data_IF_027464141370
#
_entry.id   IF_027464141370
#
_cell.length_a   1.000
_cell.length_b   1.000
_cell.length_c   1.000
_cell.angle_alpha   90.00
_cell.angle_beta   90.00
_cell.angle_gamma   90.00
#
_symmetry.space_group_name_H-M   'P 1'
#
loop_
_entity.id
_entity.type
_entity.pdbx_description
1 polymer ?
#
# COMPACT_ATOMS: atom_id res chain seq x y z
N UNK A 1 21.78 3.28 31.84
CA UNK A 1 20.19 3.64 31.49
C UNK A 1 19.43 2.19 31.94
N UNK A 2 18.98 1.70 32.49
CA UNK A 2 18.60 0.39 33.36
C UNK A 2 17.38 0.02 32.02
N UNK A 3 17.96 -1.27 31.79
CA UNK A 3 17.11 -2.39 30.62
C UNK A 3 15.58 -2.68 31.43
N UNK A 4 15.51 -2.36 32.45
CA UNK A 4 14.21 -2.57 33.26
C UNK A 4 13.04 -1.51 32.46
N UNK A 5 13.47 -0.17 32.32
CA UNK A 5 12.77 0.71 32.17
C UNK A 5 12.19 0.64 30.65
N UNK A 6 13.34 -0.01 29.77
CA UNK A 6 12.68 -0.54 28.61
C UNK A 6 11.20 -1.08 28.06
N UNK A 7 11.11 -2.32 29.20
CA UNK A 7 10.39 -3.41 28.80
C UNK A 7 9.17 -2.69 29.70
N UNK A 8 9.20 -1.83 30.17
CA UNK A 8 7.95 -0.60 30.72
C UNK A 8 6.96 -0.28 29.20
N UNK A 9 8.09 0.32 28.16
CA UNK A 9 7.40 1.51 27.29
C UNK A 9 6.72 0.34 26.46
N UNK A 10 5.64 1.14 25.61
CA UNK A 10 5.08 0.42 24.21
C UNK A 10 6.03 -0.18 23.25
N UNK A 11 5.25 -1.16 22.86
CA UNK A 11 5.91 -2.10 21.85
C UNK A 11 6.36 -1.43 20.72
N UNK A 12 5.66 -0.40 20.18
CA UNK A 12 6.13 0.18 19.09
C UNK A 12 7.86 1.04 19.37
N UNK A 13 7.72 1.40 20.69
CA UNK A 13 8.84 2.32 21.33
C UNK A 13 9.91 1.40 21.44
N UNK A 14 9.91 0.39 22.27
CA UNK A 14 10.96 -0.82 22.18
C UNK A 14 11.46 -1.35 20.57
N UNK A 15 10.63 -0.87 19.81
CA UNK A 15 10.87 -2.03 18.40
C UNK A 15 12.13 -0.26 18.00
N UNK A 16 11.64 0.92 18.29
CA UNK A 16 11.94 1.73 17.33
C UNK A 16 13.57 2.11 18.06
N UNK A 17 13.69 1.77 19.83
CA UNK A 17 14.71 2.08 20.22
C UNK A 17 15.54 0.49 19.95
N UNK A 18 15.33 -0.94 19.54
CA UNK A 18 16.14 -1.77 19.23
C UNK A 18 16.67 -1.52 17.71
N UNK A 19 15.89 -1.19 16.84
CA UNK A 19 16.27 -0.73 15.91
C UNK A 19 16.98 0.62 15.77
N UNK A 20 17.19 1.44 16.15
CA UNK A 20 18.24 2.33 16.49
C UNK A 20 19.83 2.14 17.35
N UNK A 21 19.49 0.90 17.49
CA UNK A 21 20.84 0.64 18.79
C UNK A 21 21.34 -0.68 17.75
N UNK A 22 20.90 -0.80 16.18
CA UNK A 22 21.39 -1.99 15.57
C UNK A 22 21.06 -3.28 16.11
N UNK A 23 20.31 -3.52 17.36
CA UNK A 23 19.82 -4.73 17.37
C UNK A 23 18.32 -5.51 17.12
N UNK A 24 18.00 -5.00 15.74
CA UNK A 24 16.92 -5.20 15.10
C UNK A 24 17.05 -4.68 13.78
N UNK A 25 16.95 -5.46 12.62
CA UNK A 25 16.83 -4.42 10.97
C UNK A 25 15.65 -4.17 10.88
N UNK A 26 15.55 -3.00 9.88
CA UNK A 26 14.61 -2.37 9.69
C UNK A 26 14.02 -3.35 8.55
N UNK A 27 13.14 -3.76 8.75
CA UNK A 27 12.23 -4.80 7.16
C UNK A 27 12.14 -3.90 6.50
N UNK A 28 12.92 -4.41 5.20
CA UNK A 28 12.51 -3.70 4.04
C UNK A 28 11.24 -3.27 3.20
N UNK A 29 10.56 -2.06 3.45
CA UNK A 29 9.65 -1.95 2.67
C UNK A 29 9.25 -2.20 2.13
N UNK A 30 7.93 -3.50 1.45
CA UNK A 30 7.80 -3.85 0.18
C UNK A 30 6.77 -2.77 -0.74
N UNK A 31 7.48 -1.88 -2.01
CA UNK A 31 7.22 -1.08 -2.55
C UNK A 31 6.03 -1.22 -2.91
N UNK A 32 5.04 -0.34 -2.24
CA UNK A 32 3.52 -0.67 -2.61
C UNK A 32 3.20 -0.80 -4.65
N UNK A 33 2.82 -1.94 -4.90
CA UNK A 33 2.55 -2.04 -6.18
C UNK A 33 1.49 -0.53 -6.52
N UNK A 34 1.45 -0.14 -8.03
CA UNK A 34 0.64 1.25 -8.22
C UNK A 34 -0.58 0.09 -8.61
N UNK A 35 -1.59 0.26 -8.25
CA UNK A 35 -3.05 0.19 -8.73
C UNK A 35 -3.08 0.81 -9.91
N UNK A 36 -2.77 -0.09 -11.15
CA UNK A 36 -3.31 0.71 -12.38
C UNK A 36 -4.48 0.83 -12.49
N UNK A 37 -4.94 2.21 -12.78
CA UNK A 37 -6.24 2.48 -13.17
C UNK A 37 -6.97 1.74 -14.54
N UNK A 38 -6.51 0.64 -15.03
CA UNK A 38 -7.38 -0.38 -16.05
C UNK A 38 -7.32 -1.58 -15.45
N UNK A 39 -6.54 -1.76 -14.34
CA UNK A 39 -7.39 -3.05 -13.64
C UNK A 39 -8.58 -2.98 -12.89
N UNK A 40 -9.52 -1.95 -12.67
CA UNK A 40 -10.54 -1.67 -12.38
C UNK A 40 -11.40 -2.00 -13.33
N UNK A 41 -12.69 -2.70 -13.10
CA UNK A 41 -14.14 -2.44 -14.28
C UNK A 41 -14.51 -1.41 -14.70
N UNK A 42 -15.24 -1.45 -15.57
CA UNK A 42 -15.82 -0.17 -16.01
C UNK A 42 -17.03 0.06 -15.21
N UNK A 43 -17.62 -0.76 -14.50
CA UNK A 43 -18.72 -0.39 -13.78
C UNK A 43 -17.82 -0.04 -12.43
N UNK A 44 -17.19 -0.64 -11.82
CA UNK A 44 -16.35 -0.07 -10.60
C UNK A 44 -16.22 1.35 -10.59
N UNK A 45 -15.20 1.93 -11.46
CA UNK A 45 -15.04 3.31 -12.14
C UNK A 45 -16.32 4.13 -12.33
N UNK A 46 -17.18 4.07 -13.07
CA UNK A 46 -18.08 4.69 -13.46
C UNK A 46 -20.17 3.83 -13.03
N UNK A 47 -19.98 3.88 -11.75
CA UNK A 47 -21.13 2.75 -11.30
C UNK A 47 -22.82 3.33 -12.02
N UNK A 48 -22.90 5.05 -12.36
CA UNK A 48 -23.92 5.23 -12.88
C UNK A 48 -24.18 5.96 -13.98
N UNK A 49 -23.16 5.92 -15.16
CA UNK A 49 -22.89 6.68 -15.97
C UNK A 49 -22.29 5.50 -17.01
N UNK A 50 -23.39 4.64 -17.93
CA UNK A 50 -23.19 3.58 -18.66
C UNK A 50 -22.52 4.32 -20.37
N UNK A 51 -22.97 5.37 -19.93
CA UNK A 51 -21.94 6.11 -21.64
C UNK A 51 -20.61 5.79 -21.33
N UNK A 52 -20.27 6.47 -20.02
CA UNK A 52 -18.94 6.04 -19.44
C UNK A 52 -18.23 4.80 -19.23
N UNK A 53 -18.92 4.06 -18.98
CA UNK A 53 -18.70 2.51 -19.01
C UNK A 53 -17.71 1.80 -20.35
N UNK A 54 -19.01 2.29 -21.49
CA UNK A 54 -18.89 2.18 -23.16
C UNK A 54 -17.84 2.61 -23.24
N UNK A 55 -17.24 3.65 -23.08
CA UNK A 55 -15.94 4.87 -23.24
C UNK A 55 -15.00 4.03 -22.99
N UNK A 56 -14.80 3.47 -21.58
CA UNK A 56 -13.79 3.46 -21.08
C UNK A 56 -13.48 1.98 -21.50
N UNK A 57 -14.15 0.85 -21.68
CA UNK A 57 -14.31 -0.19 -22.42
C UNK A 57 -13.59 -0.61 -23.96
N UNK A 58 -13.82 0.92 -24.58
CA UNK A 58 -13.57 0.77 -26.29
C UNK A 58 -12.17 1.30 -25.70
N UNK A 59 -11.82 2.33 -25.14
CA UNK A 59 -10.40 2.59 -24.99
C UNK A 59 -9.36 1.27 -24.46
N UNK A 60 -9.99 0.43 -23.57
CA UNK A 60 -8.99 -0.41 -23.48
C UNK A 60 -8.82 -1.28 -24.20
N UNK A 61 -10.17 -2.00 -25.15
CA UNK A 61 -9.57 -2.80 -26.48
C UNK A 61 -8.64 -2.03 -27.31
N UNK A 62 -8.36 -1.24 -27.42
CA UNK A 62 -7.39 -0.27 -28.14
C UNK A 62 -6.29 -0.34 -27.82
N UNK A 63 -5.78 -0.21 -26.50
CA UNK A 63 -4.43 -0.57 -25.87
C UNK A 63 -4.19 -1.56 -25.99
N UNK A 64 -5.20 -2.93 -26.24
CA UNK A 64 -4.37 -4.26 -25.68
C UNK A 64 -3.76 -5.00 -27.22
N UNK A 65 -4.07 -4.39 -28.29
CA UNK A 65 -3.30 -4.43 -29.82
C UNK A 65 -2.06 -4.07 -29.84
#
# INVERSE_FOLDING_TARGET
MNQKQIKELPTSVQHVLKVMRGEESLKQRQAIKPVDFHSYTAEEIFPNSPEMQRYFNKQKKLKTI
#
